data_IF_581635393897
#
_entry.id   IF_581635393897
#
_cell.length_a   1.000
_cell.length_b   1.000
_cell.length_c   1.000
_cell.angle_alpha   90.00
_cell.angle_beta   90.00
_cell.angle_gamma   90.00
#
_symmetry.space_group_name_H-M   'P 1'
#
loop_
_entity.id
_entity.type
_entity.pdbx_description
1 polymer ?
#
# COMPACT_ATOMS: atom_id res chain seq x y z
N UNK A 1 -13.44 9.59 21.98
CA UNK A 1 -12.49 9.44 21.93
C UNK A 1 -11.96 11.23 22.19
N UNK A 2 -12.65 12.23 22.35
CA UNK A 2 -11.84 13.55 22.85
C UNK A 2 -11.47 13.53 24.35
N UNK A 3 -12.37 12.88 25.22
CA UNK A 3 -11.91 12.51 26.55
C UNK A 3 -10.96 11.93 26.78
N UNK A 4 -9.82 10.98 26.07
CA UNK A 4 -8.58 10.30 25.94
C UNK A 4 -7.45 11.26 25.77
N UNK A 5 -7.59 12.49 24.39
CA UNK A 5 -7.06 12.94 23.91
C UNK A 5 -6.64 13.94 24.88
N UNK A 6 -7.24 14.49 25.36
CA UNK A 6 -7.34 15.56 26.86
C UNK A 6 -6.58 15.00 28.09
N UNK A 7 -6.80 13.47 28.98
CA UNK A 7 -6.20 13.18 29.94
C UNK A 7 -4.28 13.28 29.26
N UNK A 8 -3.98 13.30 28.15
CA UNK A 8 -2.82 13.04 27.31
C UNK A 8 -1.83 14.35 27.07
N UNK A 9 -2.72 15.40 26.85
CA UNK A 9 -2.67 16.74 26.28
C UNK A 9 -0.53 16.73 26.35
N UNK A 10 -0.88 17.03 27.72
CA UNK A 10 0.50 17.78 28.27
C UNK A 10 1.56 17.07 27.69
N UNK A 11 1.47 15.73 27.70
CA UNK A 11 2.43 14.65 27.19
C UNK A 11 2.59 14.70 26.31
N UNK A 12 1.68 14.56 25.26
CA UNK A 12 1.76 14.85 24.07
C UNK A 12 2.65 16.32 23.51
N UNK A 13 2.20 17.57 23.93
CA UNK A 13 2.84 18.45 23.67
C UNK A 13 4.56 18.43 24.17
N UNK A 14 4.76 17.57 25.26
CA UNK A 14 6.30 17.75 25.64
C UNK A 14 6.89 16.40 24.74
N UNK A 15 6.11 15.49 24.41
CA UNK A 15 7.04 14.87 23.20
C UNK A 15 6.73 15.33 21.81
N UNK A 16 5.97 15.93 21.41
CA UNK A 16 5.97 17.01 20.13
C UNK A 16 7.48 17.97 20.22
N UNK A 17 7.51 18.28 21.12
CA UNK A 17 8.53 19.40 21.65
C UNK A 17 10.05 18.55 21.41
N UNK A 18 10.00 17.64 21.95
CA UNK A 18 11.32 16.46 21.66
C UNK A 18 11.22 16.11 20.41
N UNK A 19 10.13 15.61 19.63
CA UNK A 19 10.63 15.47 18.79
C UNK A 19 10.97 15.88 17.14
N UNK A 20 10.46 17.86 17.53
CA UNK A 20 10.97 18.76 16.92
C UNK A 20 12.71 18.91 17.08
N UNK A 21 12.79 18.89 18.21
CA UNK A 21 14.46 18.89 18.78
C UNK A 21 15.02 18.20 18.20
N UNK A 22 14.96 16.66 17.83
CA UNK A 22 15.58 15.13 17.19
C UNK A 22 15.63 15.85 15.95
N UNK A 23 14.64 16.12 15.13
CA UNK A 23 14.94 16.93 13.73
C UNK A 23 15.80 17.52 13.23
N UNK A 24 16.69 17.42 12.26
CA UNK A 24 18.13 17.87 12.02
C UNK A 24 17.79 18.99 11.19
N UNK A 25 16.34 19.03 10.32
CA UNK A 25 16.12 20.16 10.01
C UNK A 25 14.46 20.37 10.45
N UNK A 26 13.98 20.88 11.41
CA UNK A 26 12.66 21.07 11.51
C UNK A 26 11.83 22.07 10.49
N UNK A 27 12.29 22.46 9.67
CA UNK A 27 11.98 23.17 8.07
C UNK A 27 10.94 23.88 8.65
N UNK A 28 11.19 25.16 9.83
CA UNK A 28 10.54 26.05 10.46
C UNK A 28 8.91 25.58 11.04
N UNK A 29 8.73 24.10 11.24
CA UNK A 29 7.69 23.79 12.14
C UNK A 29 8.11 23.51 13.40
N UNK A 30 6.82 23.86 14.35
CA UNK A 30 6.51 24.13 15.86
C UNK A 30 5.89 22.76 16.38
N UNK A 31 6.23 22.64 17.48
CA UNK A 31 5.26 21.30 18.26
C UNK A 31 4.12 21.27 18.27
N UNK A 32 3.13 22.61 17.55
CA UNK A 32 1.72 22.61 17.46
C UNK A 32 1.58 21.99 16.22
N UNK A 33 2.20 22.00 14.66
CA UNK A 33 2.37 21.93 13.81
C UNK A 33 2.22 20.21 13.66
N UNK A 34 3.17 19.90 14.53
CA UNK A 34 3.74 18.22 14.57
C UNK A 34 2.02 17.70 15.50
N UNK A 35 1.67 18.01 15.95
CA UNK A 35 0.68 17.96 17.18
C UNK A 35 -0.38 17.01 16.22
N UNK A 36 -1.13 17.59 15.11
CA UNK A 36 -2.04 16.61 14.59
C UNK A 36 -1.89 15.29 14.36
N UNK A 37 -0.54 15.58 13.81
CA UNK A 37 -0.31 13.98 12.70
C UNK A 37 0.10 12.87 13.97
N UNK A 38 1.01 13.66 15.18
CA UNK A 38 0.85 13.10 16.24
C UNK A 38 -0.48 12.50 16.80
N UNK A 39 -1.17 12.98 17.31
CA UNK A 39 -2.50 12.59 18.06
C UNK A 39 -2.78 11.70 16.76
N UNK A 40 -3.59 11.88 15.67
CA UNK A 40 -3.78 10.49 14.70
C UNK A 40 -2.97 9.58 15.25
N UNK A 41 -1.40 9.39 14.54
CA UNK A 41 -1.15 8.42 14.94
C UNK A 41 -1.10 7.70 16.29
N UNK A 42 -1.38 8.33 17.27
CA UNK A 42 -1.82 7.39 18.38
C UNK A 42 -3.46 7.29 18.29
N UNK A 43 -4.11 8.03 18.28
CA UNK A 43 -5.18 7.43 17.94
C UNK A 43 -5.06 6.04 17.36
N UNK A 44 -4.63 5.90 16.14
CA UNK A 44 -4.56 4.45 15.64
C UNK A 44 -3.95 3.32 15.97
N UNK A 45 -2.59 3.83 16.84
CA UNK A 45 -1.79 2.49 17.05
C UNK A 45 -1.54 2.21 18.22
N UNK A 46 -1.97 3.24 19.30
CA UNK A 46 -2.03 3.32 20.96
C UNK A 46 -2.98 3.14 21.33
N UNK A 47 -4.26 4.60 21.06
CA UNK A 47 -5.51 4.53 21.92
C UNK A 47 -6.67 3.86 21.80
N UNK A 48 -6.44 2.91 20.28
CA UNK A 48 -7.88 2.64 19.90
C UNK A 48 -7.78 1.19 20.64
N UNK A 49 -6.89 0.37 21.47
CA UNK A 49 -6.97 -1.23 21.88
C UNK A 49 -6.66 -1.00 23.47
N UNK A 50 -6.03 0.11 24.08
CA UNK A 50 -5.88 0.44 25.53
C UNK A 50 -6.43 1.54 26.21
N UNK A 51 -7.62 1.09 27.22
CA UNK A 51 -8.18 2.47 28.04
C UNK A 51 -7.34 2.56 28.92
N UNK A 52 -6.13 2.02 29.18
CA UNK A 52 -5.15 2.25 30.45
C UNK A 52 -3.47 3.21 29.85
N UNK A 53 -3.60 3.51 28.85
CA UNK A 53 -2.14 3.73 28.53
C UNK A 53 -1.42 4.63 29.50
N UNK A 54 -0.26 4.94 29.38
CA UNK A 54 0.53 5.78 30.54
C UNK A 54 1.38 6.57 29.99
N UNK A 55 1.01 7.74 30.51
CA UNK A 55 2.12 8.49 29.68
C UNK A 55 3.23 8.53 29.38
N UNK A 56 3.87 7.48 29.77
CA UNK A 56 5.44 6.68 29.44
C UNK A 56 5.64 6.26 27.80
N UNK A 57 4.11 5.67 27.95
CA UNK A 57 4.27 4.75 26.44
C UNK A 57 3.56 5.61 25.67
N UNK A 58 3.18 6.61 25.65
CA UNK A 58 2.58 8.15 24.77
C UNK A 58 4.27 8.69 24.23
N UNK A 59 5.03 9.05 25.09
CA UNK A 59 6.22 9.68 25.07
C UNK A 59 7.02 8.27 23.98
N UNK A 60 7.27 7.60 24.78
CA UNK A 60 8.30 6.54 24.07
C UNK A 60 7.59 5.70 22.63
N UNK A 61 6.01 5.93 22.43
CA UNK A 61 5.78 5.70 20.86
C UNK A 61 6.28 6.80 20.20
N UNK A 62 5.73 8.08 20.62
CA UNK A 62 6.21 9.23 19.69
C UNK A 62 7.87 9.58 19.79
N UNK A 63 9.18 9.00 20.53
CA UNK A 63 10.57 8.89 20.60
C UNK A 63 10.90 7.89 19.52
N UNK A 64 9.92 6.84 19.19
CA UNK A 64 10.43 6.24 17.81
C UNK A 64 9.88 6.58 16.54
N UNK A 65 8.82 7.78 16.35
CA UNK A 65 8.39 8.34 15.33
C UNK A 65 9.80 9.07 14.28
N UNK A 66 9.81 8.68 13.30
CA UNK A 66 10.86 9.11 12.49
C UNK A 66 10.95 11.25 11.83
N UNK A 67 11.80 11.35 12.94
CA UNK A 67 11.36 13.21 12.97
C UNK A 67 11.56 13.71 11.79
N UNK A 68 12.57 13.69 10.73
CA UNK A 68 13.12 14.09 9.83
C UNK A 68 12.18 13.54 9.08
N UNK A 69 11.57 12.49 8.59
CA UNK A 69 10.86 12.12 7.61
C UNK A 69 9.33 12.61 7.57
N UNK A 70 8.81 12.89 9.13
CA UNK A 70 8.03 13.84 9.61
C UNK A 70 7.74 14.68 9.37
N UNK A 71 8.96 15.94 9.34
CA UNK A 71 9.08 17.30 9.42
C UNK A 71 9.10 17.82 7.67
N UNK A 72 9.67 16.78 7.26
CA UNK A 72 10.09 16.75 5.34
C UNK A 72 8.35 16.87 4.59
N UNK A 73 7.34 15.88 5.10
CA UNK A 73 6.20 15.66 4.28
C UNK A 73 5.26 16.71 5.11
N UNK A 74 5.15 17.00 6.61
CA UNK A 74 4.35 18.50 7.04
C UNK A 74 4.87 19.70 6.36
N UNK A 75 6.06 20.18 5.93
CA UNK A 75 6.95 20.93 5.14
C UNK A 75 5.78 20.86 3.33
N UNK A 76 6.00 19.74 3.22
CA UNK A 76 5.44 19.49 1.92
C UNK A 76 4.22 19.79 1.77
N UNK A 77 3.39 19.61 2.82
CA UNK A 77 2.05 19.61 3.11
C UNK A 77 1.54 21.09 3.16
N UNK A 78 2.49 22.09 3.37
CA UNK A 78 2.15 23.62 3.44
C UNK A 78 2.21 24.29 2.55
N UNK A 79 3.39 23.47 1.93
CA UNK A 79 3.20 24.12 0.22
C UNK A 79 4.80 24.31 0.07
N UNK A 80 5.79 24.10 0.86
CA UNK A 80 7.35 24.28 0.88
C UNK A 80 7.60 24.37 -0.42
N UNK A 81 9.20 24.81 -1.27
CA UNK A 81 9.02 24.12 -2.27
C UNK A 81 10.33 23.67 -2.46
N UNK A 82 11.12 24.08 -1.43
CA UNK A 82 12.54 23.69 -0.84
C UNK A 82 11.98 22.23 -0.82
N UNK A 83 11.01 21.91 0.54
CA UNK A 83 11.08 20.49 0.71
C UNK A 83 10.48 19.81 -0.26
N UNK A 84 9.45 20.34 -1.18
CA UNK A 84 9.63 19.12 -2.49
C UNK A 84 10.31 18.88 -3.42
N UNK A 85 11.63 20.05 -3.40
CA UNK A 85 12.57 19.93 -4.10
C UNK A 85 13.45 18.27 -3.75
N UNK A 86 13.66 18.76 -1.82
CA UNK A 86 14.56 17.74 -1.28
C UNK A 86 13.38 16.13 -1.16
N UNK A 87 11.82 16.46 -1.37
CA UNK A 87 11.72 15.51 -1.24
C UNK A 87 11.92 14.42 -2.96
N UNK A 88 11.90 14.89 -3.82
CA UNK A 88 11.98 14.64 -4.93
C UNK A 88 13.05 14.00 -5.28
N UNK A 89 13.98 14.99 -4.76
CA UNK A 89 15.75 14.96 -5.10
C UNK A 89 16.28 13.49 -4.31
N UNK A 90 15.46 13.24 -3.08
CA UNK A 90 16.17 12.04 -2.35
C UNK A 90 15.47 11.08 -2.06
N UNK A 91 14.37 10.59 -3.26
CA UNK A 91 13.15 9.47 -2.78
C UNK A 91 13.07 9.11 -4.51
N UNK A 92 13.18 10.22 -5.79
CA UNK A 92 12.65 9.69 -6.66
C UNK A 92 13.02 8.66 -7.52
N UNK A 93 14.66 7.80 -6.54
CA UNK A 93 15.61 6.75 -7.57
C UNK A 93 14.76 5.53 -7.30
N UNK A 94 13.80 5.49 -5.73
CA UNK A 94 13.32 5.17 -4.63
C UNK A 94 12.28 4.73 -5.34
N UNK A 95 11.43 5.53 -5.82
CA UNK A 95 9.77 5.56 -6.62
C UNK A 95 10.24 5.25 -7.60
N UNK A 96 11.32 5.20 -8.88
CA UNK A 96 11.50 4.35 -9.97
C UNK A 96 12.05 3.18 -9.64
N UNK A 97 12.71 2.81 -8.91
CA UNK A 97 13.14 1.31 -8.47
C UNK A 97 11.93 0.33 -7.92
N UNK A 98 11.16 1.03 -7.06
CA UNK A 98 9.52 0.60 -7.02
C UNK A 98 9.11 0.16 -8.06
N UNK A 99 8.67 1.44 -9.02
CA UNK A 99 8.37 1.53 -10.25
C UNK A 99 8.82 -0.13 -10.85
N UNK A 100 9.85 -0.12 -11.41
CA UNK A 100 10.42 -0.80 -11.95
C UNK A 100 9.92 -2.31 -11.58
N UNK A 101 10.00 -2.83 -10.63
CA UNK A 101 9.53 -4.11 -9.64
C UNK A 101 8.25 -4.55 -9.97
N UNK A 102 7.51 -3.97 -10.07
CA UNK A 102 5.94 -3.81 -10.10
C UNK A 102 5.75 -3.96 -11.30
N UNK A 103 6.03 -3.10 -12.14
CA UNK A 103 5.61 -3.00 -13.60
C UNK A 103 5.70 -3.72 -14.65
N UNK A 104 5.01 -4.42 -16.05
CA UNK A 104 5.33 -5.19 -16.44
C UNK A 104 6.47 -5.07 -17.34
N UNK A 105 6.85 -3.76 -18.14
CA UNK A 105 7.54 -3.26 -18.73
C UNK A 105 8.43 -1.75 -18.22
N UNK A 106 9.04 -1.32 -18.78
CA UNK A 106 9.90 -0.22 -18.51
C UNK A 106 9.24 1.16 -18.85
N UNK A 107 8.18 1.10 -20.08
CA UNK A 107 7.20 2.03 -20.09
C UNK A 107 6.36 2.41 -19.16
N UNK A 108 5.41 1.77 -18.84
CA UNK A 108 4.38 1.46 -17.96
C UNK A 108 4.97 1.91 -16.66
N UNK A 109 6.59 1.55 -16.25
CA UNK A 109 7.39 1.74 -14.47
C UNK A 109 7.85 3.39 -14.88
N UNK A 110 8.31 3.87 -16.24
CA UNK A 110 7.78 5.14 -15.82
C UNK A 110 6.98 6.39 -15.71
N UNK A 111 5.54 5.85 -16.34
CA UNK A 111 4.27 6.60 -16.01
C UNK A 111 3.82 6.73 -14.73
N UNK A 112 4.09 5.28 -14.10
CA UNK A 112 3.68 4.92 -12.75
C UNK A 112 4.71 5.77 -11.38
N UNK A 113 5.78 6.04 -11.98
CA UNK A 113 6.44 6.60 -11.33
C UNK A 113 6.64 8.36 -11.61
N UNK A 114 5.98 8.93 -12.36
CA UNK A 114 6.03 9.85 -12.79
C UNK A 114 4.37 10.20 -12.13
N UNK A 115 3.03 9.57 -12.16
CA UNK A 115 2.33 9.91 -11.86
C UNK A 115 2.28 9.89 -10.02
N UNK A 116 3.09 9.07 -9.28
CA UNK A 116 3.11 9.27 -7.94
C UNK A 116 3.15 10.71 -7.47
N UNK A 117 4.22 11.59 -7.89
CA UNK A 117 4.15 13.21 -7.72
C UNK A 117 3.19 13.58 -7.93
N UNK A 118 2.05 13.14 -8.85
CA UNK A 118 1.30 14.28 -9.23
C UNK A 118 0.13 13.68 -8.21
N UNK A 119 -0.35 13.04 -7.63
CA UNK A 119 -0.99 11.88 -6.35
C UNK A 119 -0.69 11.73 -5.64
N UNK A 120 0.57 12.27 -5.08
CA UNK A 120 1.33 13.16 -3.33
C UNK A 120 1.07 14.50 -3.46
N UNK A 121 1.59 15.38 -4.39
CA UNK A 121 1.01 16.56 -4.51
C UNK A 121 -0.32 16.79 -4.21
N UNK A 122 -1.59 16.02 -4.44
CA UNK A 122 -2.94 16.12 -4.43
C UNK A 122 -3.17 17.06 -5.74
N UNK A 123 -3.04 16.46 -7.33
CA UNK A 123 -3.55 17.27 -8.00
C UNK A 123 -4.83 17.08 -8.04
N UNK A 124 -5.90 15.93 -7.49
CA UNK A 124 -6.76 15.27 -7.31
C UNK A 124 -7.79 16.36 -6.03
N UNK A 125 -8.44 16.77 -6.68
CA UNK A 125 -9.43 17.67 -5.89
C UNK A 125 -10.82 16.20 -5.16
N UNK A 126 -11.43 16.27 -4.42
CA UNK A 126 -12.44 15.57 -4.03
C UNK A 126 -14.20 16.40 -4.29
N UNK A 127 -14.71 15.65 -4.35
CA UNK A 127 -16.03 16.04 -4.40
C UNK A 127 -16.35 17.65 -4.12
N UNK A 128 -15.82 18.20 -2.54
CA UNK A 128 -15.88 18.76 -2.41
C UNK A 128 -14.87 20.52 -2.14
N UNK A 129 -14.27 19.76 -3.82
CA UNK A 129 -13.08 20.60 -4.18
C UNK A 129 -12.31 20.83 -3.17
N UNK A 130 -11.60 20.02 -1.82
CA UNK A 130 -10.64 19.74 -1.30
C UNK A 130 -9.30 19.05 -1.91
N UNK A 131 -8.06 19.59 -2.00
CA UNK A 131 -7.08 18.70 -2.51
C UNK A 131 -7.01 17.80 -1.57
N UNK A 132 -6.98 16.44 -2.11
CA UNK A 132 -6.51 14.44 -1.23
C UNK A 132 -5.07 14.87 -2.14
N UNK A 133 -4.40 15.35 -1.17
CA UNK A 133 -2.85 14.91 -0.51
C UNK A 133 -2.57 13.49 -0.16
N UNK A 134 -1.97 12.37 -0.88
CA UNK A 134 -1.47 11.48 0.26
C UNK A 134 -0.69 10.94 0.52
N UNK A 135 -0.28 12.17 1.35
CA UNK A 135 1.15 12.96 2.17
C UNK A 135 0.54 12.60 3.65
N UNK A 136 -0.80 13.55 3.75
CA UNK A 136 -2.13 12.69 4.64
C UNK A 136 -1.97 11.88 5.26
N UNK A 137 -1.29 10.44 4.70
CA UNK A 137 -1.54 9.02 5.43
C UNK A 137 0.21 8.99 6.20
N UNK A 138 0.85 9.49 6.31
CA UNK A 138 2.42 9.02 6.50
C UNK A 138 2.45 9.39 7.91
N UNK A 139 2.24 8.45 8.87
CA UNK A 139 2.39 8.57 10.03
C UNK A 139 3.57 8.66 10.90
N UNK A 140 4.52 8.96 9.80
CA UNK A 140 6.03 9.02 11.05
C UNK A 140 6.80 7.45 11.21
N UNK A 141 5.82 5.97 11.09
CA UNK A 141 6.51 5.31 12.33
C UNK A 141 7.22 4.15 11.44
N UNK A 142 7.16 4.05 10.05
CA UNK A 142 7.94 3.62 8.85
C UNK A 142 9.23 4.73 8.70
N UNK A 143 10.15 3.63 7.63
CA UNK A 143 10.95 4.93 7.06
C UNK A 143 10.21 5.60 5.66
N UNK A 144 10.26 6.77 5.26
CA UNK A 144 9.82 7.61 4.27
C UNK A 144 9.46 6.88 2.87
N UNK A 145 10.83 6.21 2.58
CA UNK A 145 11.11 5.19 1.50
C UNK A 145 10.33 4.02 1.58
N UNK A 146 10.13 3.44 2.87
CA UNK A 146 9.43 2.18 2.97
C UNK A 146 7.89 2.61 2.60
N UNK A 147 7.39 3.51 2.73
CA UNK A 147 5.99 4.12 2.72
C UNK A 147 5.57 4.56 1.42
N UNK A 148 6.97 5.13 0.56
CA UNK A 148 6.77 5.84 -0.77
C UNK A 148 6.52 4.17 -1.36
N UNK A 149 7.08 3.52 -1.13
CA UNK A 149 7.14 1.94 -1.96
C UNK A 149 5.71 1.29 -2.09
N UNK A 150 5.35 1.71 -1.15
CA UNK A 150 3.96 1.13 -0.57
C UNK A 150 2.67 1.93 -1.45
N UNK A 151 2.99 3.19 -1.43
CA UNK A 151 2.10 4.05 -2.06
C UNK A 151 2.29 3.89 -3.35
N UNK A 152 3.77 3.41 -4.37
CA UNK A 152 3.85 2.81 -5.85
C UNK A 152 3.13 1.79 -5.87
N UNK A 153 3.14 0.72 -4.88
CA UNK A 153 2.40 -0.59 -5.04
C UNK A 153 0.77 -0.37 -4.93
N UNK A 154 0.46 0.45 -4.15
CA UNK A 154 -1.17 0.96 -4.21
C UNK A 154 -1.71 1.48 -5.66
N UNK A 155 -0.76 2.37 -6.05
CA UNK A 155 -1.49 3.44 -7.45
C UNK A 155 -1.08 2.09 -8.28
N UNK A 156 -0.27 1.40 -8.71
CA UNK A 156 -0.04 0.07 -9.66
C UNK A 156 -1.51 -0.50 -9.81
N UNK A 157 -1.43 -1.11 -8.53
CA UNK A 157 -2.92 -1.98 -8.27
C UNK A 157 -4.38 -0.74 -8.84
N UNK A 158 -4.43 0.30 -8.97
CA UNK A 158 -5.11 1.13 -9.20
C UNK A 158 -5.29 1.43 -10.20
N UNK A 159 -4.73 1.77 -10.90
CA UNK A 159 -3.76 2.09 -12.56
C UNK A 159 -4.34 0.04 -13.12
N UNK A 160 -4.39 -0.45 -12.81
CA UNK A 160 -4.54 -1.80 -13.84
C UNK A 160 -5.98 -2.16 -13.20
N UNK A 161 -6.35 -2.01 -12.19
CA UNK A 161 -8.28 -1.79 -11.94
C UNK A 161 -9.39 -0.97 -13.13
N UNK A 162 -8.37 -0.10 -13.46
CA UNK A 162 -8.78 1.39 -14.44
C UNK A 162 -8.80 0.30 -15.82
N UNK A 163 -7.62 0.23 -16.41
CA UNK A 163 -7.24 -0.23 -17.11
C UNK A 163 -7.88 -1.94 -17.40
N UNK A 164 -8.15 -2.25 -16.73
CA UNK A 164 -9.05 -3.73 -16.96
C UNK A 164 -10.37 -3.49 -17.10
N UNK A 165 -10.67 -2.19 -16.68
CA UNK A 165 -12.55 -1.80 -16.64
C UNK A 165 -12.94 -1.22 -18.06
N UNK A 166 -11.76 -0.58 -18.39
CA UNK A 166 -11.53 0.24 -20.01
C UNK A 166 -11.40 -0.93 -20.89
N UNK A 167 -10.80 -2.09 -20.94
CA UNK A 167 -10.68 -2.70 -21.95
C UNK A 167 -11.89 -3.88 -22.10
N UNK A 168 -12.67 -3.96 -21.01
CA UNK A 168 -13.82 -4.60 -20.58
C UNK A 168 -14.84 -4.02 -21.48
N UNK A 169 -15.44 -2.13 -21.22
CA UNK A 169 -15.81 -1.17 -21.84
C UNK A 169 -15.88 -1.25 -23.59
N UNK A 170 -14.45 -1.26 -23.49
CA UNK A 170 -14.45 -1.58 -25.15
C UNK A 170 -14.70 -2.57 -25.79
N UNK A 171 -13.98 -3.95 -25.82
CA UNK A 171 -14.71 -5.30 -25.48
C UNK A 171 -15.99 -5.24 -26.43
N UNK A 172 -17.01 -4.47 -24.97
CA UNK A 172 -18.29 -4.93 -24.83
C UNK A 172 -19.22 -3.78 -25.86
N UNK A 173 -18.45 -2.98 -26.15
CA UNK A 173 -18.44 -2.02 -27.41
C UNK A 173 -18.29 -2.45 -28.71
N UNK A 174 -17.12 -2.93 -28.99
CA UNK A 174 -16.77 -3.67 -30.04
C UNK A 174 -17.94 -4.98 -30.32
N UNK A 175 -18.11 -5.25 -29.71
CA UNK A 175 -19.59 -6.54 -29.57
C UNK A 175 -20.80 -6.28 -29.90
N UNK A 176 -21.02 -4.55 -29.25
CA UNK A 176 -22.27 -4.26 -29.35
C UNK A 176 -22.17 -3.69 -30.78
N UNK A 177 -20.89 -3.15 -31.31
CA UNK A 177 -21.32 -2.63 -32.72
C UNK A 177 -20.94 -3.59 -33.71
N UNK A 178 -20.39 -4.79 -33.50
CA UNK A 178 -20.32 -6.42 -34.57
C UNK A 178 -22.11 -6.51 -34.43
N UNK A 179 -22.48 -6.42 -33.22
CA UNK A 179 -24.24 -6.99 -33.05
C UNK A 179 -25.04 -5.74 -34.09
N UNK A 180 -24.74 -4.99 -34.35
CA UNK A 180 -25.68 -3.62 -34.86
C UNK A 180 -25.00 -3.89 -35.98
N UNK A 181 -24.03 -4.08 -36.58
CA UNK A 181 -24.06 -4.81 -38.29
C UNK A 181 -24.64 -5.75 -38.63
N UNK A 182 -24.54 -6.78 -37.05
CA UNK A 182 -25.38 -7.98 -37.64
C UNK A 182 -27.02 -7.71 -37.79
N UNK A 183 -27.34 -6.99 -37.29
CA UNK A 183 -28.62 -6.41 -36.81
C UNK A 183 -29.68 -6.08 -37.65
N UNK A 184 -28.90 -5.15 -38.98
CA UNK A 184 -29.93 -4.77 -39.90
C UNK A 184 -30.58 -5.67 -40.84
N UNK A 185 -30.17 -6.82 -40.29
CA UNK A 185 -31.54 -8.24 -40.97
C UNK A 185 -32.11 -8.75 -40.48
N UNK A 186 -32.63 -8.61 -39.49
CA UNK A 186 -34.10 -9.15 -38.67
C UNK A 186 -34.28 -8.53 -36.80
N UNK A 187 -35.69 -7.92 -36.85
CA UNK A 187 -36.21 -7.36 -35.52
C UNK A 187 -36.35 -8.20 -34.30
N UNK A 188 -35.19 -7.75 -33.79
CA UNK A 188 -35.95 -8.12 -32.09
C UNK A 188 -34.56 -7.83 -30.84
N UNK A 189 -34.14 -6.77 -30.91
CA UNK A 189 -32.69 -6.98 -30.08
C UNK A 189 -33.18 -6.16 -28.75
N UNK A 190 -33.10 -7.63 -27.95
CA UNK A 190 -33.32 -7.28 -26.04
C UNK A 190 -31.43 -6.67 -26.40
N UNK A 191 -31.70 -5.32 -25.89
CA UNK A 191 -30.23 -4.78 -25.29
C UNK A 191 -30.28 -5.09 -23.90
N UNK A 192 -29.10 -6.20 -24.03
CA UNK A 192 -28.28 -6.76 -22.92
C UNK A 192 -27.41 -5.53 -22.50
N UNK A 193 -27.78 -5.01 -21.74
CA UNK A 193 -27.00 -4.03 -20.55
C UNK A 193 -26.54 -4.59 -19.66
N UNK A 194 -24.94 -5.31 -19.98
CA UNK A 194 -24.29 -5.89 -18.78
C UNK A 194 -23.68 -4.60 -17.64
N UNK A 195 -25.13 -4.34 -16.95
CA UNK A 195 -24.18 -3.86 -15.82
C UNK A 195 -24.15 -4.85 -14.73
N UNK A 196 -22.69 -4.98 -14.33
CA UNK A 196 -22.19 -5.79 -13.22
C UNK A 196 -23.08 -5.80 -12.07
N UNK A 197 -23.69 -7.13 -12.13
CA UNK A 197 -24.63 -6.86 -11.08
C UNK A 197 -24.59 -6.59 -9.90
N UNK A 198 -25.25 -5.95 -8.54
CA UNK A 198 -24.76 -5.73 -7.60
C UNK A 198 -24.07 -7.20 -6.79
N UNK A 199 -24.17 -8.42 -7.13
CA UNK A 199 -24.08 -9.60 -6.90
C UNK A 199 -23.04 -10.19 -7.19
N UNK A 200 -22.32 -9.54 -7.95
CA UNK A 200 -21.17 -9.92 -9.18
C UNK A 200 -20.02 -8.74 -8.29
N UNK A 201 -19.92 -7.79 -8.28
CA UNK A 201 -19.93 -6.64 -7.47
C UNK A 201 -19.33 -7.18 -5.86
N UNK A 202 -20.55 -7.75 -5.22
CA UNK A 202 -20.22 -8.42 -4.08
C UNK A 202 -19.60 -9.32 -3.77
N UNK A 203 -19.27 -10.14 -4.92
CA UNK A 203 -18.37 -11.34 -5.19
C UNK A 203 -17.21 -10.99 -4.87
N UNK A 204 -17.11 -10.42 -5.86
CA UNK A 204 -15.63 -9.52 -6.65
C UNK A 204 -15.04 -9.49 -5.22
N UNK A 205 -15.94 -8.40 -4.58
CA UNK A 205 -15.15 -7.78 -3.17
C UNK A 205 -15.19 -8.92 -1.89
N UNK A 206 -15.58 -10.09 -1.98
CA UNK A 206 -16.00 -10.87 -1.18
C UNK A 206 -14.03 -11.89 -1.14
N UNK A 207 -14.14 -12.05 -2.76
CA UNK A 207 -13.26 -12.27 -3.39
C UNK A 207 -11.16 -11.79 -2.76
N UNK A 208 -11.98 -10.71 -2.88
CA UNK A 208 -10.62 -9.84 -2.71
C UNK A 208 -10.49 -10.17 -1.38
N UNK A 209 -11.02 -9.59 -0.13
CA UNK A 209 -11.22 -9.63 0.75
C UNK A 209 -10.64 -11.15 1.80
N UNK A 210 -10.98 -12.07 1.27
CA UNK A 210 -10.61 -13.07 1.05
C UNK A 210 -9.27 -13.84 1.24
N UNK A 211 -9.30 -13.27 -0.44
CA UNK A 211 -7.20 -13.16 -0.51
C UNK A 211 -6.30 -12.31 0.49
N UNK A 212 -7.40 -11.23 0.69
CA UNK A 212 -6.32 -10.13 1.26
C UNK A 212 -6.01 -11.02 2.98
N UNK A 213 -6.58 -11.54 3.63
CA UNK A 213 -7.28 -12.14 5.01
C UNK A 213 -6.27 -13.17 4.99
N UNK A 214 -6.54 -14.52 3.78
CA UNK A 214 -5.59 -15.44 3.68
C UNK A 214 -4.30 -15.27 3.88
N UNK A 215 -3.50 -14.21 2.74
CA UNK A 215 -2.36 -13.58 2.61
C UNK A 215 -1.69 -12.89 4.14
N UNK A 216 -2.85 -12.13 5.24
CA UNK A 216 -2.04 -11.42 6.31
C UNK A 216 -1.92 -12.60 7.39
N UNK A 217 -3.07 -13.61 7.66
CA UNK A 217 -2.40 -15.13 8.17
C UNK A 217 -1.38 -15.88 7.53
N UNK A 218 -0.93 -15.93 5.98
CA UNK A 218 0.21 -16.39 5.87
C UNK A 218 1.68 -16.13 6.22
N UNK A 219 1.54 -14.58 5.88
CA UNK A 219 2.86 -13.67 6.37
C UNK A 219 2.88 -13.59 7.96
N UNK A 220 2.02 -13.73 8.84
CA UNK A 220 1.65 -13.43 9.95
C UNK A 220 2.72 -14.55 10.61
N UNK A 221 2.53 -16.06 10.18
CA UNK A 221 2.43 -17.53 10.27
C UNK A 221 4.19 -17.75 9.82
N UNK A 222 4.99 -16.91 9.51
CA UNK A 222 6.06 -17.37 9.04
C UNK A 222 7.22 -17.17 10.10
N UNK A 223 8.10 -17.58 10.07
CA UNK A 223 9.53 -17.41 10.96
C UNK A 223 9.93 -16.08 10.91
N UNK A 224 9.97 -15.06 12.32
CA UNK A 224 10.96 -14.63 11.71
C UNK A 224 11.98 -13.54 11.26
N UNK A 225 13.03 -14.61 10.80
CA UNK A 225 13.52 -14.59 9.88
C UNK A 225 13.50 -14.53 8.50
N UNK A 226 12.37 -15.17 8.23
CA UNK A 226 11.76 -14.96 6.92
C UNK A 226 11.17 -13.97 6.51
N UNK A 227 10.17 -13.22 7.43
CA UNK A 227 9.81 -12.20 7.46
C UNK A 227 10.50 -10.81 7.22
N UNK A 228 11.83 -11.31 8.18
CA UNK A 228 12.63 -9.83 8.25
C UNK A 228 13.51 -10.03 6.76
N UNK A 229 13.63 -11.06 6.00
CA UNK A 229 13.89 -11.20 4.23
C UNK A 229 12.88 -10.10 3.33
N UNK A 230 11.81 -10.40 3.69
CA UNK A 230 10.78 -10.07 2.85
C UNK A 230 10.93 -8.32 3.28
N UNK A 231 10.29 -8.01 4.61
CA UNK A 231 10.92 -6.81 4.82
C UNK A 231 11.65 -5.80 3.92
N UNK A 232 13.18 -6.51 4.36
CA UNK A 232 14.14 -6.28 3.50
C UNK A 232 14.11 -5.79 2.18
N UNK A 233 13.19 -7.18 1.52
CA UNK A 233 13.47 -7.10 0.06
C UNK A 233 13.04 -6.52 -0.19
N UNK A 234 11.60 -6.67 0.08
CA UNK A 234 10.19 -5.66 -0.86
C UNK A 234 10.37 -4.23 -0.23
N UNK A 235 10.29 -3.85 1.32
CA UNK A 235 10.17 -2.35 1.67
C UNK A 235 11.13 -1.40 1.97
N UNK A 236 12.44 -2.36 2.44
CA UNK A 236 13.92 -1.62 2.63
C UNK A 236 14.73 -1.67 1.36
N UNK A 237 14.01 -1.98 0.41
CA UNK A 237 14.73 -2.23 -0.90
C UNK A 237 16.27 -2.64 -1.19
N UNK A 238 16.76 -3.38 -0.45
CA UNK A 238 17.96 -4.04 -0.18
C UNK A 238 18.21 -4.72 -1.13
N UNK A 239 19.24 -5.02 -1.82
CA UNK A 239 19.86 -5.65 -2.87
C UNK A 239 20.02 -7.12 -1.82
N UNK A 240 20.27 -8.29 -2.83
CA UNK A 240 20.02 -9.37 -2.27
C UNK A 240 21.61 -9.88 -1.15
N UNK A 241 22.05 -9.19 -1.95
CA UNK A 241 23.71 -9.28 -1.68
C UNK A 241 24.04 -8.33 -0.12
N UNK A 242 23.46 -7.39 0.21
CA UNK A 242 23.09 -6.57 1.13
C UNK A 242 22.50 -7.10 2.25
N UNK A 243 21.15 -8.07 1.89
CA UNK A 243 20.32 -9.01 2.68
C UNK A 243 21.82 -10.56 3.28
N UNK A 244 22.02 -10.55 2.37
CA UNK A 244 23.17 -12.23 2.56
C UNK A 244 23.98 -11.36 3.22
N UNK A 245 24.54 -10.21 3.43
CA UNK A 245 25.38 -9.61 4.47
C UNK A 245 25.12 -9.62 5.63
N UNK A 246 23.81 -9.04 6.15
CA UNK A 246 22.96 -9.02 7.39
C UNK A 246 22.94 -10.10 7.97
N UNK A 247 22.37 -11.15 7.20
CA UNK A 247 22.19 -12.59 7.76
C UNK A 247 23.81 -13.51 7.71
N UNK A 248 24.75 -13.06 7.36
CA UNK A 248 26.26 -13.95 7.66
C UNK A 248 25.59 -15.04 6.04
N UNK A 249 24.93 -14.79 5.39
CA UNK A 249 24.73 -15.76 4.46
C UNK A 249 25.77 -15.25 2.73
N UNK A 250 25.76 -16.55 1.61
CA UNK A 250 25.96 -16.37 0.34
C UNK A 250 24.81 -15.32 0.03
N UNK A 251 25.05 -14.26 -0.98
CA UNK A 251 24.04 -13.83 -2.42
C UNK A 251 23.19 -14.97 -2.73
N UNK A 252 23.44 -16.19 -3.18
CA UNK A 252 22.76 -17.37 -3.09
C UNK A 252 21.87 -17.98 -2.90
N UNK A 253 22.13 -17.76 -1.58
CA UNK A 253 21.32 -18.47 0.31
C UNK A 253 20.48 -17.52 0.11
N UNK A 254 20.59 -15.73 0.08
CA UNK A 254 19.26 -15.49 0.09
C UNK A 254 18.52 -15.75 -0.92
N UNK A 255 19.08 -15.28 -2.17
CA UNK A 255 17.97 -15.84 -3.35
C UNK A 255 16.86 -17.23 -3.03
N UNK A 256 18.13 -17.89 -2.91
CA UNK A 256 17.01 -19.16 -2.59
C UNK A 256 16.28 -19.44 -1.63
N UNK A 257 16.36 -18.73 -0.19
CA UNK A 257 16.13 -18.47 0.69
C UNK A 257 14.72 -17.92 0.45
N UNK A 258 14.24 -16.53 -0.20
CA UNK A 258 13.27 -15.66 -0.47
C UNK A 258 12.54 -16.29 -1.82
N UNK A 259 13.34 -17.26 -2.55
CA UNK A 259 11.92 -18.21 -3.44
C UNK A 259 11.55 -19.23 -2.77
N UNK A 260 12.36 -19.69 -2.00
CA UNK A 260 11.30 -20.59 -0.79
C UNK A 260 9.95 -19.75 0.35
N UNK A 261 10.34 -19.12 0.49
CA UNK A 261 9.29 -18.13 1.10
C UNK A 261 8.37 -17.21 0.41
N UNK A 262 8.48 -17.48 -0.77
CA UNK A 262 7.69 -16.85 -1.55
C UNK A 262 6.77 -18.36 -2.04
N UNK A 263 7.29 -19.00 -2.28
CA UNK A 263 6.38 -20.65 -2.17
C UNK A 263 5.66 -20.78 -1.15
N UNK A 264 6.15 -20.48 0.46
CA UNK A 264 5.32 -20.80 1.14
C UNK A 264 4.51 -20.20 1.48
N UNK A 265 4.54 -18.94 1.19
CA UNK A 265 3.52 -18.24 1.84
C UNK A 265 2.56 -18.50 0.23
N UNK A 266 2.62 -18.84 -0.98
CA UNK A 266 1.87 -18.98 -2.12
C UNK A 266 0.73 -20.00 -1.84
N UNK A 267 1.53 -21.22 -0.77
CA UNK A 267 0.80 -22.75 -0.10
C UNK A 267 0.38 -22.58 1.11
N UNK A 268 0.43 -21.83 1.60
CA UNK A 268 -0.93 -20.73 3.09
C UNK A 268 -1.59 -20.55 2.55
N UNK A 269 -1.27 -19.53 1.48
CA UNK A 269 -2.64 -18.52 0.83
C UNK A 269 -3.91 -19.78 0.76
N UNK A 270 -2.98 -20.31 -0.51
CA UNK A 270 -3.77 -21.18 -0.99
C UNK A 270 -4.55 -22.81 0.51
N UNK A 271 -3.72 -22.91 0.94
CA UNK A 271 -4.37 -23.55 1.88
C UNK A 271 -5.66 -23.17 2.80
N UNK A 272 -5.46 -21.65 3.18
CA UNK A 272 -6.35 -21.05 4.39
C UNK A 272 -7.39 -20.36 3.73
N UNK A 273 -7.39 -20.37 2.53
CA UNK A 273 -8.47 -19.84 1.39
C UNK A 273 -9.43 -21.40 1.27
N UNK A 274 -8.65 -22.67 1.30
CA UNK A 274 -9.64 -23.53 1.05
C UNK A 274 -10.30 -24.07 2.20
N UNK A 275 -9.39 -23.56 3.65
CA UNK A 275 -9.79 -24.37 4.95
C UNK A 275 -10.89 -23.00 5.67
N UNK A 276 -10.42 -22.18 5.83
CA UNK A 276 -11.41 -21.15 5.99
C UNK A 276 -12.23 -20.84 5.00
N UNK A 277 -11.99 -20.05 4.09
CA UNK A 277 -12.91 -19.64 3.34
C UNK A 277 -13.75 -20.40 2.56
N UNK A 278 -13.70 -21.70 2.39
CA UNK A 278 -14.39 -22.86 1.76
C UNK A 278 -13.82 -23.18 0.43
N UNK A 279 -13.29 -22.75 -0.47
CA UNK A 279 -12.56 -22.44 -1.62
C UNK A 279 -12.17 -24.17 -2.54
N UNK A 280 -13.25 -24.21 -3.42
CA UNK A 280 -12.46 -25.58 -4.00
C UNK A 280 -11.17 -25.74 -4.43
N UNK A 281 -10.17 -26.59 -4.89
CA UNK A 281 -9.03 -26.34 -5.66
C UNK A 281 -9.26 -25.28 -7.12
N UNK A 282 -10.38 -25.86 -7.98
CA UNK A 282 -10.35 -25.08 -8.75
C UNK A 282 -10.59 -23.69 -9.05
N UNK A 283 -11.40 -23.05 -8.10
CA UNK A 283 -11.94 -21.97 -7.43
C UNK A 283 -10.88 -21.21 -7.16
N UNK A 284 -9.72 -22.15 -6.18
CA UNK A 284 -8.37 -20.67 -6.03
C UNK A 284 -7.70 -20.79 -7.12
N UNK A 285 -7.51 -21.75 -8.23
CA UNK A 285 -6.67 -21.79 -9.39
C UNK A 285 -7.43 -20.93 -10.19
N UNK A 286 -8.64 -20.62 -10.73
CA UNK A 286 -9.26 -20.02 -11.18
C UNK A 286 -9.41 -18.06 -10.58
N UNK A 287 -9.97 -18.28 -9.67
CA UNK A 287 -9.67 -16.85 -9.21
C UNK A 287 -8.17 -16.26 -8.67
N UNK A 288 -7.21 -16.81 -8.17
CA UNK A 288 -5.93 -16.60 -7.85
C UNK A 288 -5.33 -16.12 -9.29
N UNK A 289 -5.21 -16.74 -10.80
CA UNK A 289 -5.17 -16.55 -11.99
C UNK A 289 -6.14 -15.22 -12.88
N UNK A 290 -7.08 -15.18 -12.47
CA UNK A 290 -8.03 -14.38 -12.68
C UNK A 290 -7.66 -12.59 -12.24
N UNK A 291 -7.21 -13.10 -10.59
CA UNK A 291 -7.06 -11.64 -10.35
C UNK A 291 -5.51 -11.29 -10.44
N UNK A 292 -4.81 -12.37 -11.24
CA UNK A 292 -3.18 -12.17 -11.42
C UNK A 292 -3.68 -11.46 -12.97
N UNK A 293 -4.44 -11.97 -13.58
CA UNK A 293 -4.52 -11.32 -15.05
C UNK A 293 -5.44 -10.05 -14.99
N UNK A 294 -6.37 -9.55 -14.15
CA UNK A 294 -6.91 -8.43 -14.51
C UNK A 294 -6.00 -7.46 -13.63
N UNK A 295 -5.00 -7.73 -13.15
CA UNK A 295 -3.93 -6.89 -12.62
C UNK A 295 -2.46 -7.03 -13.56
N UNK A 296 -2.89 -7.67 -15.12
CA UNK A 296 -1.96 -7.46 -16.05
C UNK A 296 -0.26 -8.30 -14.98
N UNK A 297 -0.65 -8.31 -14.12
CA UNK A 297 1.12 -9.56 -13.10
C UNK A 297 0.76 -11.22 -13.92
N UNK A 298 2.25 -11.74 -14.43
CA UNK A 298 2.19 -13.12 -13.56
C UNK A 298 1.84 -13.42 -11.98
N UNK A 299 1.63 -14.31 -12.30
CA UNK A 299 0.77 -14.74 -10.20
C UNK A 299 2.12 -14.39 -9.26
N UNK A 300 3.12 -14.65 -9.92
CA UNK A 300 4.75 -14.32 -9.01
C UNK A 300 4.78 -13.23 -8.61
N UNK A 301 4.71 -12.17 -9.76
CA UNK A 301 4.57 -10.57 -9.72
C UNK A 301 2.92 -10.34 -8.74
N UNK A 302 1.81 -10.73 -8.36
CA UNK A 302 1.11 -10.42 -8.36
C UNK A 302 1.37 -10.68 -6.43
N UNK A 303 1.66 -12.15 -6.37
CA UNK A 303 1.88 -12.46 -5.24
C UNK A 303 3.21 -11.23 -4.32
N UNK A 304 4.25 -10.79 -5.31
CA UNK A 304 4.69 -10.00 -4.81
C UNK A 304 4.28 -8.38 -4.07
N UNK A 305 3.30 -8.52 -5.28
CA UNK A 305 2.98 -6.65 -4.86
C UNK A 305 1.81 -6.92 -3.42
N UNK A 306 1.58 -8.41 -3.84
CA UNK A 306 0.85 -8.49 -2.37
C UNK A 306 1.19 -8.63 -0.89
N UNK A 307 2.17 -9.13 -1.02
CA UNK A 307 3.26 -9.21 -0.35
C UNK A 307 3.76 -7.97 0.76
N UNK A 308 4.11 -6.97 -0.60
CA UNK A 308 4.70 -5.50 -0.24
C UNK A 308 3.56 -4.70 0.49
N UNK A 309 2.15 -4.95 0.02
CA UNK A 309 1.26 -4.56 0.46
C UNK A 309 0.54 -5.00 1.57
N UNK A 310 0.79 -6.23 1.84
CA UNK A 310 0.29 -6.60 3.30
C UNK A 310 1.25 -6.56 4.52
N UNK A 311 2.84 -6.73 4.56
CA UNK A 311 3.80 -5.99 4.91
C UNK A 311 3.48 -4.27 5.14
N UNK A 312 3.07 -3.08 4.57
CA UNK A 312 2.79 -1.90 4.67
C UNK A 312 1.58 -2.02 5.62
N UNK A 313 0.46 -2.61 5.62
CA UNK A 313 -0.86 -2.94 5.92
C UNK A 313 -0.33 -3.29 7.54
N UNK A 314 0.70 -4.47 8.05
CA UNK A 314 0.74 -4.50 9.31
C UNK A 314 2.07 -3.03 9.99
N UNK A 315 2.61 -2.48 9.04
CA UNK A 315 3.21 -1.03 9.49
C UNK A 315 2.18 -0.23 9.55
N UNK A 316 1.33 0.19 8.86
CA UNK A 316 0.49 0.78 9.09
C UNK A 316 -0.90 0.98 9.46
N UNK A 317 -1.35 -0.54 10.50
CA UNK A 317 -2.31 -0.92 11.54
C UNK A 317 -3.73 -0.47 10.48
N UNK A 318 -4.45 -1.94 9.78
CA UNK A 318 -5.78 -1.56 9.09
C UNK A 318 -6.22 -0.28 8.74
N UNK A 319 -6.70 -0.05 7.70
CA UNK A 319 -7.36 0.88 7.19
C UNK A 319 -7.12 1.45 5.86
N UNK A 320 -6.89 0.58 4.65
CA UNK A 320 -7.04 1.34 3.28
C UNK A 320 -6.95 0.12 2.47
N UNK A 321 -8.24 -0.80 2.50
CA UNK A 321 -9.25 -1.61 1.41
C UNK A 321 -10.33 -1.03 1.29
#
# INVERSE_FOLDING_TARGET
>A
MAQSAEKHSSAITDACSRLISRASDARGLAAEDVRPRVESALDKYLLRDSAATERREVGAFVDELRADDLCLILACERGDEKAWEDLVANFDSTVKSAARKISPNSEDAEDLASSIWAELYGLRQDADGNKKSKLAYYSGRGSLAGWLRAVVSQLAIDQYRKQSKFVQIEETREFENLAEESSNNSGNSAVLHHNESPEELLSEKRTSDDVASALQTAIAGLEPEDRLILKLYYFDDLKLKDIAATFGYHEATASRKLVRVQSEIRKAVERELKKTHGWNDGEVKRHLAETAAKLGFSLEKMFAVLIALALVQDLIGYGVL
#
